data_IF_671459220465
#
_entry.id   IF_671459220465
#
_cell.length_a   1.000
_cell.length_b   1.000
_cell.length_c   1.000
_cell.angle_alpha   90.00
_cell.angle_beta   90.00
_cell.angle_gamma   90.00
#
_symmetry.space_group_name_H-M   'P 1'
#
loop_
_entity.id
_entity.type
_entity.pdbx_description
1 polymer ?
#
# COMPACT_ATOMS: atom_id res chain seq x y z
N UNK A 1 -18.96 8.58 -24.65
CA UNK A 1 -19.13 9.33 -23.32
C UNK A 1 -19.92 8.18 -22.25
N UNK A 2 -18.79 7.28 -22.00
CA UNK A 2 -19.26 6.10 -21.43
C UNK A 2 -19.35 6.73 -19.76
N UNK A 3 -20.90 6.87 -19.82
CA UNK A 3 -21.72 7.32 -18.63
C UNK A 3 -20.99 6.34 -17.29
N UNK A 4 -20.39 6.37 -16.28
CA UNK A 4 -19.93 5.79 -15.25
C UNK A 4 -20.83 6.00 -14.58
N UNK A 5 -21.62 4.40 -14.13
CA UNK A 5 -22.98 4.21 -13.67
C UNK A 5 -22.79 5.13 -12.32
N UNK A 6 -23.43 5.51 -11.75
CA UNK A 6 -22.81 6.73 -10.47
C UNK A 6 -22.92 5.34 -9.38
N UNK A 7 -24.03 4.41 -9.09
CA UNK A 7 -23.71 3.27 -8.31
C UNK A 7 -22.49 2.54 -8.31
N UNK A 8 -21.91 2.20 -9.50
CA UNK A 8 -21.01 1.65 -9.66
C UNK A 8 -19.69 2.33 -9.01
N UNK A 9 -19.57 3.66 -9.62
CA UNK A 9 -18.86 5.06 -8.89
C UNK A 9 -18.50 4.58 -6.99
N UNK A 10 -19.81 4.51 -6.70
CA UNK A 10 -20.28 5.14 -5.45
C UNK A 10 -19.50 3.53 -4.59
N UNK A 11 -19.83 2.48 -5.37
CA UNK A 11 -18.90 1.11 -4.50
C UNK A 11 -17.75 1.08 -4.52
N UNK A 12 -17.08 1.34 -6.00
CA UNK A 12 -15.84 1.49 -5.96
C UNK A 12 -15.02 2.91 -4.94
N UNK A 13 -15.95 3.60 -4.74
CA UNK A 13 -15.50 4.85 -3.54
C UNK A 13 -15.35 4.02 -2.40
N UNK A 14 -16.23 3.54 -1.89
CA UNK A 14 -16.65 2.53 -0.63
C UNK A 14 -15.47 1.65 -0.29
N UNK A 15 -15.08 0.52 -1.72
CA UNK A 15 -14.06 -0.32 -1.46
C UNK A 15 -13.18 0.25 -1.37
N UNK A 16 -12.42 1.25 -2.09
CA UNK A 16 -11.21 2.05 -1.62
C UNK A 16 -10.87 3.04 -0.42
N UNK A 17 -11.87 3.13 0.06
CA UNK A 17 -12.61 3.55 1.76
C UNK A 17 -12.15 2.66 2.49
N UNK A 18 -12.61 1.10 2.26
CA UNK A 18 -12.35 0.21 3.24
C UNK A 18 -10.98 -0.45 3.47
N UNK A 19 -10.40 -0.29 2.04
CA UNK A 19 -9.15 -1.00 1.83
C UNK A 19 -7.79 -0.04 2.55
N UNK A 20 -7.97 1.35 2.06
CA UNK A 20 -7.30 2.42 2.73
C UNK A 20 -7.38 2.78 4.44
N UNK A 21 -8.83 1.92 5.42
CA UNK A 21 -8.60 1.86 6.82
C UNK A 21 -8.18 0.63 7.39
N UNK A 22 -8.26 -0.02 6.72
CA UNK A 22 -6.92 -1.49 7.15
C UNK A 22 -5.63 -1.28 7.87
N UNK A 23 -5.08 -1.32 8.96
CA UNK A 23 -3.90 -1.60 9.32
C UNK A 23 -2.98 -2.38 8.47
N UNK A 24 -1.50 -1.62 8.44
CA UNK A 24 -0.43 -2.49 7.47
C UNK A 24 0.13 -3.11 8.89
N UNK A 25 0.16 -4.48 8.98
CA UNK A 25 1.23 -4.96 9.41
C UNK A 25 2.30 -5.12 8.92
N UNK A 26 3.32 -3.99 8.96
CA UNK A 26 4.79 -4.50 8.57
C UNK A 26 5.56 -5.27 9.18
N UNK A 27 5.34 -5.90 10.51
CA UNK A 27 6.33 -6.63 11.23
C UNK A 27 6.16 -8.05 10.20
N UNK A 28 4.73 -8.56 10.14
CA UNK A 28 4.24 -9.60 9.72
C UNK A 28 4.59 -9.83 8.10
N UNK A 29 5.03 -8.41 7.39
CA UNK A 29 5.11 -8.59 6.08
C UNK A 29 6.64 -8.57 5.84
N UNK A 30 7.59 -8.19 6.71
CA UNK A 30 8.75 -8.49 7.12
C UNK A 30 9.36 -9.81 6.95
N UNK A 31 8.26 -10.39 8.25
CA UNK A 31 8.79 -11.88 8.50
C UNK A 31 8.34 -12.77 7.35
N UNK A 32 6.95 -12.20 6.47
CA UNK A 32 6.73 -13.51 5.82
C UNK A 32 7.92 -13.21 4.03
N UNK A 33 8.82 -12.13 4.42
CA UNK A 33 9.22 -11.87 3.50
C UNK A 33 9.33 -11.12 2.16
N UNK A 34 8.06 -10.61 2.33
CA UNK A 34 6.82 -9.43 1.64
C UNK A 34 7.88 -8.19 1.61
N UNK A 35 8.15 -7.84 2.24
CA UNK A 35 8.83 -6.23 2.97
C UNK A 35 10.39 -6.49 3.37
N UNK A 36 11.12 -5.62 3.13
CA UNK A 36 11.98 -5.41 3.85
C UNK A 36 12.31 -4.10 3.99
N UNK A 37 12.78 -3.42 5.15
CA UNK A 37 12.93 -2.12 5.79
C UNK A 37 14.43 -1.37 5.24
N UNK A 38 14.24 -0.90 3.85
CA UNK A 38 15.09 0.47 3.96
C UNK A 38 15.95 0.90 4.75
N UNK A 39 17.14 0.46 5.66
CA UNK A 39 17.67 1.50 6.83
C UNK A 39 17.85 2.58 6.71
N UNK A 40 18.63 3.29 5.86
CA UNK A 40 18.46 4.60 5.43
C UNK A 40 17.61 5.42 4.94
N UNK A 41 16.26 5.21 4.95
CA UNK A 41 15.11 5.91 4.54
C UNK A 41 14.27 5.14 5.20
N UNK A 42 13.52 6.06 6.05
CA UNK A 42 12.56 5.00 7.59
C UNK A 42 11.15 5.71 6.68
N UNK A 43 11.01 5.51 5.29
CA UNK A 43 9.61 5.45 4.87
C UNK A 43 9.54 4.80 3.81
N UNK A 44 11.03 4.31 3.12
CA UNK A 44 10.70 3.18 2.00
C UNK A 44 11.09 2.17 2.48
N UNK A 45 10.14 0.62 1.79
CA UNK A 45 10.51 -0.47 2.16
C UNK A 45 10.83 -1.08 0.55
N UNK A 46 11.78 -1.82 0.48
CA UNK A 46 12.01 -3.24 -0.56
C UNK A 46 10.88 -3.98 -0.78
N UNK A 47 9.89 -3.67 -1.79
CA UNK A 47 9.41 -5.36 -1.95
C UNK A 47 9.25 -6.66 -2.73
N UNK A 48 9.82 -7.81 -2.71
CA UNK A 48 10.28 -8.55 -2.90
C UNK A 48 9.67 -8.91 -3.91
N UNK A 49 8.11 -9.11 -4.04
CA UNK A 49 6.87 -8.73 -5.22
C UNK A 49 5.77 -8.49 -4.57
N UNK A 50 5.99 -7.45 -5.41
CA UNK A 50 4.38 -6.29 -5.00
C UNK A 50 3.10 -7.26 -5.39
N UNK A 51 3.23 -8.15 -6.15
CA UNK A 51 1.85 -9.14 -6.73
C UNK A 51 1.70 -9.74 -5.69
N UNK A 52 2.44 -10.02 -4.63
CA UNK A 52 2.36 -10.84 -3.50
C UNK A 52 2.00 -10.25 -2.26
N UNK A 53 1.66 -8.86 -1.90
CA UNK A 53 1.22 -7.62 -1.20
C UNK A 53 -0.11 -7.73 -0.93
N UNK A 54 -1.25 -8.34 -0.13
CA UNK A 54 -2.58 -7.72 0.09
C UNK A 54 -2.83 -6.64 -0.36
N UNK A 55 -4.06 -6.69 -0.69
CA UNK A 55 -4.50 -5.29 -1.49
C UNK A 55 -4.92 -4.22 -0.81
N UNK A 56 -5.01 -4.25 0.75
CA UNK A 56 -5.32 -3.35 1.37
C UNK A 56 -3.70 -2.75 1.45
N UNK A 57 -2.64 -3.52 1.70
CA UNK A 57 -1.12 -2.83 1.32
C UNK A 57 -0.85 -1.98 -0.01
N UNK A 58 -1.59 -3.06 -0.89
CA UNK A 58 -0.89 -1.95 -2.11
C UNK A 58 -2.11 -0.76 -2.20
N UNK A 59 -3.05 -0.59 -1.92
CA UNK A 59 -3.66 0.50 -1.67
C UNK A 59 -3.24 1.66 -1.35
N UNK A 60 -2.72 1.40 -0.19
CA UNK A 60 -2.15 2.10 0.49
C UNK A 60 -0.54 2.62 0.26
N UNK A 61 0.06 2.32 -1.26
CA UNK A 61 1.22 2.51 -1.66
C UNK A 61 1.34 4.02 -2.52
N UNK A 62 2.40 5.05 -1.76
CA UNK A 62 2.40 6.40 -2.06
C UNK A 62 3.04 6.21 -3.68
N UNK A 63 4.10 5.92 -3.10
CA UNK A 63 5.30 5.96 -4.51
C UNK A 63 5.93 4.62 -4.78
N UNK A 64 6.01 4.17 -6.09
CA UNK A 64 6.75 2.89 -6.46
C UNK A 64 8.10 3.35 -7.58
N UNK A 65 8.89 3.05 -6.40
CA UNK A 65 10.16 3.14 -7.56
C UNK A 65 11.00 1.60 -8.02
N UNK A 66 10.57 1.69 -9.70
CA UNK A 66 11.19 0.17 -9.91
C UNK A 66 12.47 0.53 -10.23
N UNK A 67 13.62 -0.46 -9.37
CA UNK A 67 14.96 -0.34 -9.55
C UNK A 67 15.44 -2.08 -10.00
N UNK A 68 16.53 -2.09 -10.50
CA UNK A 68 17.55 -3.31 -10.76
C UNK A 68 17.30 -4.23 -10.03
N UNK A 69 17.18 -4.59 -8.75
CA UNK A 69 16.58 -5.24 -7.18
C UNK A 69 15.91 -5.44 -7.00
N UNK A 70 14.62 -4.94 -7.60
CA UNK A 70 12.92 -5.23 -7.51
C UNK A 70 12.50 -3.74 -6.91
N UNK A 71 11.15 -3.70 -6.82
CA UNK A 71 10.41 -2.40 -6.40
C UNK A 71 10.61 -2.14 -5.01
N UNK A 72 10.55 -0.78 -5.02
CA UNK A 72 10.75 0.15 -3.79
C UNK A 72 9.49 0.93 -3.74
N UNK A 73 8.92 0.70 -2.55
CA UNK A 73 7.19 0.93 -2.16
C UNK A 73 7.56 2.11 -0.63
N UNK A 74 7.33 2.73 -1.39
CA UNK A 74 6.71 4.23 0.13
C UNK A 74 5.27 3.95 0.22
N UNK A 75 5.07 4.09 1.59
CA UNK A 75 3.64 3.84 2.22
C UNK A 75 3.51 5.33 3.13
N UNK A 76 2.72 5.59 2.87
CA UNK A 76 1.65 7.16 4.26
C UNK A 76 2.06 6.45 4.90
N UNK A 77 2.73 7.55 6.00
CA UNK A 77 3.37 7.28 7.31
C UNK A 77 1.79 8.22 7.62
N UNK A 78 1.17 6.81 8.30
CA UNK A 78 0.06 7.11 9.59
C UNK A 78 0.54 8.19 10.07
N UNK A 79 0.04 9.14 10.05
CA UNK A 79 0.02 10.14 11.69
C UNK A 79 -0.93 9.81 12.25
N UNK A 80 -0.49 9.08 13.33
CA UNK A 80 -1.11 8.79 14.76
C UNK A 80 -1.68 9.97 14.68
N UNK A 81 -2.89 10.79 14.41
CA UNK A 81 -3.44 12.17 15.44
C UNK A 81 -4.06 10.76 16.80
N UNK A 82 -3.22 10.98 17.39
CA UNK A 82 -4.05 10.85 18.87
C UNK A 82 -5.04 12.11 18.92
N UNK A 83 -6.45 11.61 19.13
CA UNK A 83 -7.34 12.79 19.32
C UNK A 83 -7.17 12.86 20.69
#
# INVERSE_FOLDING_TARGET
MDIIDKDKLRDMIKHQRDLLSQPIDFEQLEKDGLLKKIRKSGVWYEATNINLLPEHVKAQILEMSTGTNGAKVKFKKVKRTSF
#
